data_IF_348347327323
#
_entry.id   IF_348347327323
#
_cell.length_a   1.000
_cell.length_b   1.000
_cell.length_c   1.000
_cell.angle_alpha   90.00
_cell.angle_beta   90.00
_cell.angle_gamma   90.00
#
_symmetry.space_group_name_H-M   'P 1'
#
loop_
_entity.id
_entity.type
_entity.pdbx_description
1 polymer ?
#
# COMPACT_ATOMS: atom_id res chain seq x y z
N UNK A 1 8.37 31.34 -34.67
CA UNK A 1 8.49 30.11 -35.14
C UNK A 1 9.87 29.77 -34.03
N UNK A 2 10.46 30.16 -33.52
CA UNK A 2 11.31 29.56 -32.19
C UNK A 2 10.46 28.61 -31.13
N UNK A 3 9.20 29.81 -30.87
CA UNK A 3 8.55 29.43 -29.54
C UNK A 3 7.32 28.36 -29.47
N UNK A 4 7.04 27.92 -30.92
CA UNK A 4 6.27 26.63 -31.40
C UNK A 4 7.42 25.48 -30.88
N UNK A 5 8.28 25.69 -31.13
CA UNK A 5 9.11 24.47 -31.61
C UNK A 5 9.61 23.72 -29.43
N UNK A 6 9.27 24.75 -28.71
CA UNK A 6 9.95 24.76 -27.47
C UNK A 6 8.61 24.74 -26.36
N UNK A 7 7.00 24.84 -27.25
CA UNK A 7 5.96 24.13 -26.64
C UNK A 7 5.72 22.70 -26.87
N UNK A 8 6.21 22.43 -28.37
CA UNK A 8 5.80 20.76 -28.55
C UNK A 8 7.00 20.32 -28.13
N UNK A 9 8.20 20.46 -27.31
CA UNK A 9 9.34 20.06 -26.77
C UNK A 9 8.72 19.48 -25.13
N UNK A 10 7.82 20.59 -24.70
CA UNK A 10 7.15 20.28 -22.96
C UNK A 10 6.10 19.34 -23.25
N UNK A 11 5.76 19.15 -24.33
CA UNK A 11 4.28 18.17 -24.44
C UNK A 11 4.36 16.83 -24.50
N UNK A 12 5.91 16.47 -24.55
CA UNK A 12 6.71 15.33 -24.45
C UNK A 12 6.74 15.06 -23.00
N UNK A 13 7.31 16.24 -22.14
CA UNK A 13 7.44 15.54 -21.18
C UNK A 13 7.02 15.11 -19.91
N UNK A 14 5.38 15.56 -20.07
CA UNK A 14 4.54 15.72 -19.23
C UNK A 14 3.85 14.01 -19.43
N UNK A 15 4.08 12.89 -20.35
CA UNK A 15 3.69 11.79 -20.25
C UNK A 15 4.72 11.01 -18.89
N UNK A 16 4.22 11.61 -17.70
CA UNK A 16 4.97 10.98 -16.68
C UNK A 16 4.45 9.45 -16.46
N UNK A 17 4.89 8.61 -16.77
CA UNK A 17 4.67 7.17 -16.61
C UNK A 17 4.78 6.92 -15.20
N UNK A 18 3.46 6.62 -14.89
CA UNK A 18 2.84 6.37 -13.35
C UNK A 18 2.87 4.62 -13.30
N UNK A 19 4.32 4.03 -13.60
CA UNK A 19 4.34 2.90 -13.21
C UNK A 19 3.59 2.54 -11.82
N UNK A 20 3.06 1.38 -11.72
CA UNK A 20 2.30 1.34 -10.46
C UNK A 20 3.70 0.42 -10.07
N UNK A 21 3.60 1.13 -8.53
CA UNK A 21 4.57 0.43 -7.67
C UNK A 21 4.33 -0.96 -7.52
N UNK A 22 5.25 -2.23 -8.28
CA UNK A 22 5.17 -3.27 -7.66
C UNK A 22 5.81 -3.32 -6.38
N UNK A 23 5.07 -3.27 -5.07
CA UNK A 23 5.87 -3.59 -4.04
C UNK A 23 5.80 -5.02 -3.95
N UNK A 24 7.02 -5.75 -4.57
CA UNK A 24 7.44 -7.06 -4.39
C UNK A 24 8.05 -6.69 -2.83
N UNK A 25 7.49 -7.49 -1.65
CA UNK A 25 7.85 -7.22 -0.31
C UNK A 25 9.15 -8.29 -0.48
N UNK A 26 10.16 -7.47 0.08
CA UNK A 26 11.20 -8.26 0.41
C UNK A 26 11.52 -9.33 1.13
N UNK A 27 12.14 -10.33 1.10
CA UNK A 27 12.61 -10.95 2.05
C UNK A 27 12.35 -10.45 3.85
N UNK A 28 13.09 -9.48 3.70
CA UNK A 28 13.47 -9.14 5.18
C UNK A 28 12.52 -7.80 5.38
N UNK A 29 11.71 -7.97 5.04
CA UNK A 29 9.93 -7.35 4.68
C UNK A 29 9.49 -7.96 6.53
N UNK A 30 9.13 -7.06 7.65
CA UNK A 30 8.72 -7.41 8.62
C UNK A 30 7.60 -6.42 8.70
N UNK A 31 5.96 -6.62 8.54
CA UNK A 31 5.32 -5.90 8.58
C UNK A 31 4.71 -5.48 10.21
N UNK A 32 4.45 -4.38 10.90
CA UNK A 32 4.56 -3.83 11.97
C UNK A 32 2.89 -3.66 11.95
N UNK A 33 2.17 -4.40 13.53
CA UNK A 33 0.91 -4.71 13.69
C UNK A 33 0.72 -3.40 14.41
N UNK A 34 0.52 -2.39 14.18
CA UNK A 34 0.30 -1.14 15.43
C UNK A 34 -0.94 -1.12 16.51
N UNK A 35 -2.08 -1.93 15.85
CA UNK A 35 -2.86 -1.83 16.79
C UNK A 35 -3.74 -3.48 16.41
N UNK A 36 -3.99 -4.19 17.55
CA UNK A 36 -4.77 -5.39 17.62
C UNK A 36 -5.39 -5.16 18.71
N UNK A 37 -6.62 -4.44 18.43
CA UNK A 37 -7.91 -4.61 18.79
C UNK A 37 -8.67 -5.73 19.32
N UNK A 38 -8.61 -6.61 20.38
CA UNK A 38 -9.66 -7.48 20.60
C UNK A 38 -10.73 -6.78 21.17
N UNK A 39 -11.98 -6.61 20.31
CA UNK A 39 -12.95 -6.45 20.53
C UNK A 39 -14.18 -7.36 21.47
N UNK A 40 -14.13 -6.96 22.43
CA UNK A 40 -14.64 -7.92 23.49
C UNK A 40 -15.58 -8.34 22.52
N UNK A 41 -16.27 -9.67 23.04
CA UNK A 41 -16.62 -10.36 22.29
C UNK A 41 -17.14 -11.07 20.84
N UNK A 42 -16.25 -10.30 19.77
CA UNK A 42 -16.18 -10.58 18.67
C UNK A 42 -14.94 -11.04 17.96
N UNK A 43 -14.81 -12.02 17.52
CA UNK A 43 -13.70 -13.32 17.25
C UNK A 43 -13.00 -12.56 15.68
N UNK A 44 -13.26 -11.13 15.67
CA UNK A 44 -12.82 -10.46 14.45
C UNK A 44 -11.47 -10.08 14.70
N UNK A 45 -10.33 -9.83 14.02
CA UNK A 45 -9.24 -9.79 13.84
C UNK A 45 -9.06 -8.37 13.00
N UNK A 46 -9.13 -7.33 13.53
CA UNK A 46 -9.00 -5.79 13.15
C UNK A 46 -7.84 -5.43 13.38
N UNK A 47 -7.25 -4.38 12.12
CA UNK A 47 -6.10 -4.00 12.41
C UNK A 47 -5.32 -3.16 10.84
N UNK A 48 -4.13 -2.67 11.29
CA UNK A 48 -3.64 -1.63 10.51
C UNK A 48 -2.57 -2.27 10.43
N UNK A 49 -1.76 -2.58 8.71
CA UNK A 49 -0.72 -2.82 8.70
C UNK A 49 -0.09 -1.67 8.03
N UNK A 50 1.42 -0.98 8.46
CA UNK A 50 1.92 0.27 7.91
C UNK A 50 3.69 -0.34 7.82
N UNK A 51 4.47 0.38 7.14
CA UNK A 51 6.16 0.35 6.79
C UNK A 51 6.38 0.96 7.81
N UNK A 52 7.67 1.37 8.21
CA UNK A 52 8.48 1.66 9.35
C UNK A 52 8.10 3.68 9.21
N UNK A 53 7.44 3.95 8.34
CA UNK A 53 7.17 5.22 8.29
C UNK A 53 5.91 5.31 8.17
N UNK A 54 5.44 4.88 8.67
CA UNK A 54 3.54 4.75 8.97
C UNK A 54 2.93 4.87 7.73
N UNK A 55 3.54 4.35 6.09
CA UNK A 55 3.04 4.81 4.90
C UNK A 55 2.21 3.00 5.28
N UNK A 56 0.84 3.07 4.93
CA UNK A 56 -0.03 1.98 5.09
C UNK A 56 0.35 1.22 3.65
N UNK A 57 -0.01 -0.31 3.89
CA UNK A 57 0.81 -1.58 2.88
C UNK A 57 -0.87 -2.42 2.45
N UNK A 58 -0.88 -2.54 1.22
CA UNK A 58 -2.04 -3.10 0.72
C UNK A 58 -1.30 -4.46 0.14
N UNK A 59 -2.54 -5.61 0.56
CA UNK A 59 -2.32 -6.56 0.04
C UNK A 59 -1.57 -7.64 0.31
N UNK A 60 -1.46 -7.32 2.00
CA UNK A 60 -0.81 -7.88 2.63
C UNK A 60 -1.61 -9.45 3.40
N UNK A 61 -1.17 -10.85 3.38
CA UNK A 61 -2.39 -12.03 4.27
C UNK A 61 -2.02 -11.51 5.27
N UNK A 62 -3.36 -11.56 6.36
CA UNK A 62 -3.55 -11.50 7.87
C UNK A 62 -4.10 -12.89 8.14
N UNK A 63 -3.51 -13.92 9.01
CA UNK A 63 -4.43 -14.72 9.45
C UNK A 63 -3.95 -15.03 11.35
N UNK A 64 -4.73 -15.57 11.73
CA UNK A 64 -5.04 -15.99 12.49
C UNK A 64 -4.70 -17.62 13.05
N UNK A 65 -4.22 -18.22 12.56
CA UNK A 65 -4.38 -19.64 11.88
C UNK A 65 -5.57 -20.62 11.94
N UNK A 66 -6.63 -19.82 11.64
CA UNK A 66 -7.91 -20.67 11.63
C UNK A 66 -8.42 -19.78 10.16
N UNK A 67 -8.33 -18.38 9.78
CA UNK A 67 -9.18 -17.65 9.05
C UNK A 67 -8.10 -16.88 7.90
N UNK A 68 -7.84 -16.18 7.23
CA UNK A 68 -7.56 -15.48 6.50
C UNK A 68 -8.44 -14.28 5.90
N UNK A 69 -7.15 -13.12 5.83
CA UNK A 69 -8.19 -11.95 5.31
C UNK A 69 -7.01 -10.71 4.56
N UNK A 70 -7.28 -10.09 3.91
CA UNK A 70 -6.00 -9.48 3.04
C UNK A 70 -6.27 -7.97 2.85
N UNK A 71 -4.98 -7.15 3.51
CA UNK A 71 -5.67 -5.37 3.64
C UNK A 71 -5.77 -5.05 2.58
N UNK A 72 -6.63 -3.54 2.76
CA UNK A 72 -6.96 -3.22 1.58
C UNK A 72 -6.23 -1.91 1.16
N UNK A 73 -6.58 -1.13 0.57
CA UNK A 73 -5.64 0.13 0.33
C UNK A 73 -5.26 1.25 1.22
N UNK A 74 -5.56 0.88 2.11
CA UNK A 74 -5.36 1.86 3.32
C UNK A 74 -4.66 1.22 4.63
N UNK A 75 -4.65 -0.32 4.23
CA UNK A 75 -3.90 -0.97 4.72
C UNK A 75 -4.22 -1.54 6.03
N UNK A 76 -5.93 -1.55 5.98
CA UNK A 76 -6.78 -2.20 7.02
C UNK A 76 -7.03 -3.63 6.60
N UNK A 77 -7.34 -4.44 8.01
CA UNK A 77 -7.90 -5.99 7.71
C UNK A 77 -8.89 -6.21 8.54
N UNK A 78 -10.28 -6.47 8.35
CA UNK A 78 -10.97 -7.32 9.69
C UNK A 78 -11.30 -8.72 9.33
#
# INVERSE_FOLDING_TARGET
KRIHFLAFLLYFLTACSTAPLSFEPTKDYKPVVDDITNIDGINDTYGKITDQNGAPISNVVVTDGYVFTITDEKGIYL
#
